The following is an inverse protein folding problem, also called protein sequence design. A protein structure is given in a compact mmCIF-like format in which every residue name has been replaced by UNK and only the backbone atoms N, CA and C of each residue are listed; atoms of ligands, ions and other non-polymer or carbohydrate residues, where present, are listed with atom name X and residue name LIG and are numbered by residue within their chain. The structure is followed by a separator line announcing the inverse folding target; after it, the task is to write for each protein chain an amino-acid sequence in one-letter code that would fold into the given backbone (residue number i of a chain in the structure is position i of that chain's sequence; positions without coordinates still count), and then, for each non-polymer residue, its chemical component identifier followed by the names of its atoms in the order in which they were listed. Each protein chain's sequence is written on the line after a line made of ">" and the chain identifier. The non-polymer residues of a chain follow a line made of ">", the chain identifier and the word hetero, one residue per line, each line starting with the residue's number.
data_IF_255281728952
#
_entry.id   IF_255281728952
#
_cell.length_a   1.000
_cell.length_b   1.000
_cell.length_c   1.000
_cell.angle_alpha   90.00
_cell.angle_beta   90.00
_cell.angle_gamma   90.00
#
_symmetry.space_group_name_H-M   'P 1'
#
loop_
_entity.id
_entity.type
_entity.pdbx_description
1 polymer ?
#
# COMPACT_ATOMS: atom_id res chain seq x y z
N UNK A 1 -2.88 -9.21 -48.32
CA UNK A 1 -2.36 -8.07 -47.68
C UNK A 1 -3.14 -7.95 -46.72
N UNK A 2 -3.23 -9.07 -45.71
CA UNK A 2 -4.17 -9.48 -44.38
C UNK A 2 -4.16 -8.09 -43.25
N UNK A 3 -4.80 -6.93 -42.70
CA UNK A 3 -4.63 -6.12 -42.06
C UNK A 3 -4.77 -6.79 -40.61
N UNK A 4 -4.25 -7.06 -39.74
CA UNK A 4 -4.69 -7.93 -38.12
C UNK A 4 -4.71 -6.78 -37.66
N UNK A 5 -5.71 -6.63 -37.23
CA UNK A 5 -6.86 -5.87 -36.43
C UNK A 5 -6.11 -5.76 -35.16
N UNK A 6 -5.30 -5.10 -34.22
CA UNK A 6 -5.29 -5.95 -32.94
C UNK A 6 -6.30 -6.02 -32.23
N UNK A 7 -6.91 -7.00 -31.40
CA UNK A 7 -7.67 -7.74 -31.11
C UNK A 7 -7.71 -6.33 -29.51
N UNK A 8 -8.70 -5.11 -29.59
CA UNK A 8 -8.91 -4.29 -28.53
C UNK A 8 -9.61 -5.03 -27.22
N UNK A 9 -8.55 -5.24 -26.36
CA UNK A 9 -9.08 -5.95 -25.24
C UNK A 9 -10.15 -4.57 -24.50
N UNK A 10 -11.09 -4.61 -24.05
CA UNK A 10 -12.22 -3.96 -23.90
C UNK A 10 -11.60 -3.68 -22.27
N UNK A 11 -11.72 -2.37 -21.92
CA UNK A 11 -10.90 -1.62 -21.20
C UNK A 11 -11.87 -1.78 -20.14
N UNK A 12 -11.91 -2.69 -18.99
CA UNK A 12 -13.52 -2.30 -17.81
C UNK A 12 -12.25 -1.36 -16.75
N UNK A 13 -13.24 -0.88 -15.83
CA UNK A 13 -13.00 -0.13 -14.70
C UNK A 13 -11.56 -0.34 -13.52
N UNK A 14 -10.97 -1.55 -14.03
CA UNK A 14 -9.59 -2.10 -13.19
C UNK A 14 -8.80 -1.77 -13.90
N UNK A 15 -9.14 -2.05 -15.12
CA UNK A 15 -7.89 -1.99 -16.49
C UNK A 15 -7.47 -0.48 -16.41
N UNK A 16 -8.50 0.18 -15.99
CA UNK A 16 -8.20 1.95 -16.21
C UNK A 16 -7.92 2.43 -15.14
N UNK A 17 -7.95 1.75 -13.96
CA UNK A 17 -7.15 2.14 -12.64
C UNK A 17 -6.26 1.64 -12.61
N UNK A 18 -5.63 0.61 -13.00
CA UNK A 18 -4.03 0.74 -13.04
C UNK A 18 -3.18 1.21 -14.04
N UNK A 19 -3.93 1.73 -15.13
CA UNK A 19 -3.36 2.97 -15.98
C UNK A 19 -3.31 4.23 -15.48
N UNK A 20 -4.01 4.80 -14.47
CA UNK A 20 -4.23 5.84 -14.09
C UNK A 20 -2.73 5.64 -12.84
N UNK A 21 -3.16 4.83 -11.70
CA UNK A 21 -1.76 4.36 -10.81
C UNK A 21 -0.69 4.50 -11.69
N UNK A 22 -0.51 3.79 -12.14
CA UNK A 22 1.09 4.14 -12.99
C UNK A 22 1.32 5.66 -13.85
N UNK A 23 0.50 6.03 -14.23
CA UNK A 23 0.74 7.76 -14.81
C UNK A 23 0.66 8.22 -13.25
N UNK A 24 0.06 8.14 -12.39
CA UNK A 24 -0.06 9.27 -10.88
C UNK A 24 1.44 8.69 -10.81
N UNK A 25 2.05 7.87 -10.70
CA UNK A 25 3.32 7.43 -10.08
C UNK A 25 4.32 8.10 -10.55
N UNK A 26 4.29 8.16 -11.93
CA UNK A 26 5.04 8.71 -13.46
C UNK A 26 5.67 10.06 -13.06
N UNK A 27 4.02 10.80 -12.93
CA UNK A 27 4.00 11.81 -13.10
C UNK A 27 3.65 12.76 -12.49
N UNK A 28 3.51 12.69 -11.23
CA UNK A 28 2.59 12.75 -9.45
C UNK A 28 0.87 12.77 -10.04
N UNK A 29 -0.14 13.03 -9.00
CA UNK A 29 -1.45 13.05 -8.96
C UNK A 29 -1.90 14.77 -9.57
N UNK A 30 -1.33 15.28 -9.39
CA UNK A 30 -1.40 17.30 -9.39
C UNK A 30 -1.00 17.45 -10.97
N UNK A 31 -0.08 16.74 -11.12
CA UNK A 31 0.70 17.24 -12.90
C UNK A 31 0.20 16.12 -14.13
N UNK A 32 -0.51 15.15 -13.47
CA UNK A 32 -1.64 14.40 -14.59
C UNK A 32 -3.41 15.00 -14.64
N UNK A 33 -3.46 15.22 -16.20
CA UNK A 33 -4.96 15.35 -16.59
C UNK A 33 -5.53 13.86 -17.14
N UNK A 34 -7.08 14.10 -17.22
CA UNK A 34 -7.56 13.30 -17.18
C UNK A 34 -7.52 13.09 -18.76
N UNK A 35 -7.28 13.65 -20.03
CA UNK A 35 -6.15 13.52 -21.26
C UNK A 35 -4.89 12.62 -21.04
N UNK A 36 -4.63 13.10 -20.23
CA UNK A 36 -2.99 12.45 -20.21
C UNK A 36 -3.52 10.76 -20.05
N UNK A 37 -4.67 10.39 -19.17
CA UNK A 37 -4.76 8.87 -18.85
C UNK A 37 -5.92 8.19 -20.01
N UNK A 38 -6.37 9.37 -20.58
CA UNK A 38 -6.95 8.75 -21.99
C UNK A 38 -5.92 8.69 -22.83
N UNK A 39 -5.18 9.27 -23.41
CA UNK A 39 -3.74 8.63 -23.79
C UNK A 39 -3.25 7.76 -23.30
N UNK A 40 -2.30 7.73 -22.41
CA UNK A 40 -1.95 6.44 -22.00
C UNK A 40 -2.71 5.21 -21.89
N UNK A 41 -4.22 5.23 -21.69
CA UNK A 41 -5.15 4.04 -22.04
C UNK A 41 -5.03 3.97 -23.18
N UNK A 42 -4.83 5.02 -24.27
CA UNK A 42 -4.96 4.41 -25.80
C UNK A 42 -6.72 4.85 -26.24
N UNK A 43 -7.69 5.32 -25.53
CA UNK A 43 -9.11 5.42 -25.84
C UNK A 43 -9.30 6.68 -25.88
N UNK A 44 -10.60 7.64 -26.55
CA UNK A 44 -10.77 8.85 -26.64
C UNK A 44 -11.24 9.27 -25.30
N UNK A 45 -11.08 10.72 -24.96
CA UNK A 45 -11.32 10.97 -23.26
C UNK A 45 -13.29 10.91 -23.14
N UNK A 46 -13.84 10.52 -24.29
CA UNK A 46 -15.24 10.74 -23.70
C UNK A 46 -15.64 9.03 -23.45
N UNK A 47 -14.79 7.97 -24.25
CA UNK A 47 -14.42 6.98 -24.05
C UNK A 47 -14.17 6.26 -22.11
N UNK A 48 -13.07 7.10 -21.80
CA UNK A 48 -12.97 7.38 -20.75
C UNK A 48 -13.66 7.61 -19.63
N UNK A 49 -14.38 8.78 -20.11
CA UNK A 49 -15.36 9.26 -19.05
C UNK A 49 -16.81 8.56 -18.87
N UNK A 50 -17.06 7.37 -19.89
CA UNK A 50 -17.78 6.63 -19.61
C UNK A 50 -17.93 5.40 -18.66
N UNK A 51 -16.24 5.05 -18.18
CA UNK A 51 -16.09 3.90 -17.16
C UNK A 51 -15.64 4.71 -16.07
N UNK A 52 -15.42 5.97 -15.69
CA UNK A 52 -14.68 6.80 -14.27
C UNK A 52 -15.17 8.28 -14.23
N UNK A 53 -15.92 8.61 -13.08
CA UNK A 53 -16.48 9.70 -12.80
C UNK A 53 -15.38 10.64 -12.91
N UNK A 54 -13.92 10.46 -12.58
CA UNK A 54 -13.07 11.70 -12.87
C UNK A 54 -11.59 11.33 -11.98
N UNK A 55 -10.78 11.89 -12.26
CA UNK A 55 -8.96 11.88 -11.67
C UNK A 55 -9.37 11.63 -9.68
N UNK A 56 -10.15 12.34 -9.09
CA UNK A 56 -10.35 12.04 -7.88
C UNK A 56 -10.91 10.67 -7.71
N UNK A 57 -11.61 10.20 -8.28
CA UNK A 57 -12.81 9.04 -8.16
C UNK A 57 -11.41 8.00 -8.44
N UNK A 58 -10.52 7.69 -9.31
CA UNK A 58 -9.29 6.84 -9.62
C UNK A 58 -8.38 7.30 -8.33
N UNK A 59 -7.98 8.00 -7.75
CA UNK A 59 -6.98 8.13 -6.72
C UNK A 59 -7.62 7.67 -5.39
N UNK A 60 -9.39 8.03 -5.72
CA UNK A 60 -10.28 7.51 -3.91
C UNK A 60 -9.76 5.47 -4.39
N UNK A 61 -10.30 5.08 -5.56
CA UNK A 61 -9.94 3.62 -5.95
C UNK A 61 -8.66 3.34 -5.44
N UNK A 62 -7.75 3.71 -5.94
CA UNK A 62 -6.45 3.19 -5.88
C UNK A 62 -5.87 3.22 -4.35
N UNK A 63 -6.38 4.09 -3.44
CA UNK A 63 -5.80 4.62 -2.22
C UNK A 63 -6.88 3.37 -1.24
N UNK A 64 -8.34 3.30 -2.12
CA UNK A 64 -9.04 2.24 -0.73
C UNK A 64 -8.61 1.24 -1.39
N UNK A 65 -8.05 0.60 -2.68
CA UNK A 65 -7.71 -0.87 -2.47
C UNK A 65 -6.16 -1.23 -1.67
N UNK A 66 -5.57 -0.58 -1.67
CA UNK A 66 -4.16 -0.08 -0.40
C UNK A 66 -4.51 -0.65 0.35
N UNK A 67 -5.57 0.37 1.00
CA UNK A 67 -5.81 0.89 2.45
C UNK A 67 -6.93 -0.70 2.97
N UNK A 68 -7.59 -1.36 2.27
CA UNK A 68 -8.37 -2.44 2.36
C UNK A 68 -7.22 -4.00 2.33
N UNK A 69 -6.37 -3.77 2.09
CA UNK A 69 -5.60 -4.35 2.40
C UNK A 69 -4.95 -4.19 3.85
N UNK A 70 -4.69 -3.52 4.16
CA UNK A 70 -4.40 -2.78 5.79
C UNK A 70 -5.58 -3.64 6.81
N UNK A 71 -6.57 -2.78 5.98
CA UNK A 71 -8.20 -3.17 6.83
C UNK A 71 -8.34 -5.02 7.45
N UNK A 72 -7.97 -5.46 6.26
CA UNK A 72 -8.45 -7.30 5.96
C UNK A 72 -7.08 -7.44 6.86
N UNK A 73 -5.71 -7.19 7.39
CA UNK A 73 -4.76 -7.40 7.94
C UNK A 73 -5.06 -7.41 9.54
N UNK A 74 -5.97 -6.01 9.66
CA UNK A 74 -6.63 -5.91 11.03
C UNK A 74 -7.22 -6.79 11.61
N UNK A 75 -8.14 -7.49 10.93
CA UNK A 75 -9.35 -8.59 10.98
C UNK A 75 -8.96 -9.45 11.18
N UNK A 76 -7.91 -10.15 10.59
CA UNK A 76 -7.04 -11.45 10.25
C UNK A 76 -7.53 -12.01 11.77
N UNK A 77 -7.67 -13.01 12.35
CA UNK A 77 -7.90 -13.61 13.57
C UNK A 77 -6.53 -13.81 14.14
N UNK A 78 -5.46 -13.86 13.25
CA UNK A 78 -4.06 -14.44 14.22
C UNK A 78 -3.51 -12.55 14.15
N UNK A 79 -4.01 -11.75 14.12
CA UNK A 79 -3.89 -10.09 14.06
C UNK A 79 -4.27 -9.75 15.68
N UNK A 80 -5.72 -10.47 16.59
CA UNK A 80 -5.80 -10.38 17.12
C UNK A 80 -6.05 -11.69 18.65
N UNK A 81 -5.21 -12.66 18.76
CA UNK A 81 -5.45 -13.83 19.10
C UNK A 81 -3.73 -14.42 19.32
N UNK A 82 -4.01 -14.49 20.84
CA UNK A 82 -2.64 -15.29 21.08
C UNK A 82 -1.22 -13.90 22.00
N UNK A 83 -0.23 -14.01 21.87
CA UNK A 83 0.90 -13.42 22.42
C UNK A 83 1.09 -12.00 21.19
N UNK A 84 1.39 -10.70 22.28
CA UNK A 84 1.03 -9.75 21.31
C UNK A 84 2.20 -9.57 20.63
N UNK A 85 3.45 -9.94 20.65
CA UNK A 85 4.69 -10.21 19.49
C UNK A 85 4.41 -10.55 18.47
N UNK A 86 3.89 -12.53 18.78
CA UNK A 86 3.75 -12.93 18.24
C UNK A 86 2.39 -12.34 16.64
N UNK A 87 1.53 -11.60 17.31
CA UNK A 87 0.75 -10.51 16.28
C UNK A 87 1.26 -9.95 15.59
N UNK A 88 2.32 -9.08 16.32
CA UNK A 88 3.07 -7.92 15.50
C UNK A 88 3.66 -8.50 14.48
N UNK A 89 4.55 -9.50 15.18
CA UNK A 89 5.20 -10.43 13.66
C UNK A 89 4.61 -10.77 12.39
N UNK A 90 3.17 -11.57 12.63
CA UNK A 90 1.78 -11.75 11.82
C UNK A 90 1.94 -10.41 11.10
N UNK A 91 1.16 -9.33 11.88
CA UNK A 91 0.88 -8.14 11.14
C UNK A 91 1.71 -7.91 9.90
N UNK A 92 3.23 -7.47 10.67
CA UNK A 92 4.16 -7.41 9.94
C UNK A 92 4.26 -8.11 8.52
N UNK A 93 4.43 -9.45 8.46
CA UNK A 93 4.28 -10.21 7.38
C UNK A 93 3.23 -10.24 6.57
N UNK A 94 2.13 -9.92 7.02
CA UNK A 94 1.17 -9.46 5.93
C UNK A 94 1.38 -8.12 5.45
N UNK A 95 1.54 -7.11 6.14
CA UNK A 95 1.96 -5.36 5.27
C UNK A 95 3.18 -5.70 4.62
N UNK A 96 4.07 -6.40 4.86
CA UNK A 96 5.51 -6.54 3.93
C UNK A 96 4.62 -7.33 2.43
N UNK A 97 4.13 -8.49 2.38
CA UNK A 97 3.18 -9.28 1.49
C UNK A 97 2.33 -8.27 0.94
N UNK A 98 1.47 -7.48 1.37
CA UNK A 98 0.56 -6.92 1.06
C UNK A 98 1.15 -5.43 -0.35
N UNK A 99 2.45 -5.00 0.93
CA UNK A 99 3.04 -4.52 -0.34
C UNK A 99 4.02 -4.59 -1.59
N UNK A 100 4.45 -5.69 -1.12
CA UNK A 100 4.62 -6.93 -2.28
C UNK A 100 3.44 -6.31 -3.69
N UNK A 101 2.53 -7.25 -3.08
CA UNK A 101 1.36 -7.69 -4.27
C UNK A 101 0.83 -6.09 -4.66
N UNK A 102 0.58 -5.27 -3.45
CA UNK A 102 -0.45 -3.91 -4.35
C UNK A 102 0.94 -2.90 -4.47
N UNK A 103 1.99 -3.29 -5.19
CA UNK A 103 3.27 -2.16 -5.03
C UNK A 103 3.10 -0.85 -5.79
N UNK A 104 2.16 -0.85 -6.93
CA UNK A 104 2.09 0.51 -7.22
C UNK A 104 0.84 1.38 -6.80
N UNK A 105 -0.14 0.75 -5.70
CA UNK A 105 -1.13 1.36 -5.31
C UNK A 105 -0.81 1.71 -4.00
N UNK A 106 0.07 0.89 -3.58
CA UNK A 106 0.80 1.65 -2.23
C UNK A 106 1.98 2.17 -2.32
N UNK A 107 2.72 2.18 -3.32
CA UNK A 107 3.23 3.46 -3.57
C UNK A 107 2.43 5.05 -3.79
N UNK A 108 1.92 4.74 -4.61
CA UNK A 108 0.71 6.14 -4.52
C UNK A 108 0.27 6.46 -3.13
N UNK A 109 -0.10 5.60 -2.20
CA UNK A 109 -1.01 5.76 -0.98
C UNK A 109 0.08 6.28 -0.07
N UNK A 110 1.34 6.08 -0.55
CA UNK A 110 2.47 6.69 0.37
C UNK A 110 2.96 8.15 0.12
N UNK A 111 2.83 8.48 -0.94
CA UNK A 111 3.11 9.75 -1.76
C UNK A 111 1.58 10.68 -1.73
N UNK A 112 0.75 10.31 -1.57
CA UNK A 112 -0.57 11.24 -0.79
C UNK A 112 -0.23 12.54 0.39
N UNK A 113 -0.60 13.69 0.29
CA UNK A 113 -0.13 14.67 0.87
C UNK A 113 -1.10 15.11 2.11
N UNK A 114 -2.58 15.03 1.48
CA UNK A 114 -3.60 15.89 2.34
C UNK A 114 -4.19 16.72 1.26
N UNK A 115 -4.15 17.17 0.55
CA UNK A 115 -4.36 18.31 -0.35
C UNK A 115 -5.74 17.98 -0.65
N UNK A 116 -6.28 17.18 -0.73
CA UNK A 116 -7.77 16.55 -1.19
C UNK A 116 -8.56 16.18 0.25
N UNK A 117 -9.71 15.93 -0.16
CA UNK A 117 -10.96 15.60 1.10
C UNK A 117 -10.20 13.94 0.70
N UNK A 118 -10.23 13.24 -0.57
CA UNK A 118 -9.76 12.09 -0.49
C UNK A 118 -8.93 11.72 -0.10
N UNK A 119 -7.36 12.35 -0.38
CA UNK A 119 -6.34 12.04 0.34
C UNK A 119 -6.04 12.48 1.86
N UNK A 120 -7.34 13.37 2.72
CA UNK A 120 -7.62 13.32 4.06
C UNK A 120 -8.02 12.39 4.67
N UNK A 121 -9.01 11.47 3.93
CA UNK A 121 -9.82 10.21 4.09
C UNK A 121 -8.44 9.14 4.16
N UNK A 122 -7.58 9.24 2.82
CA UNK A 122 -7.04 7.76 3.08
C UNK A 122 -5.97 8.17 4.03
N UNK A 123 -5.24 9.16 4.51
CA UNK A 123 -4.25 9.33 5.96
C UNK A 123 -5.00 9.34 6.78
N UNK A 124 -6.56 9.45 7.03
CA UNK A 124 -6.80 9.21 8.34
C UNK A 124 -7.01 7.15 8.49
N UNK A 125 -7.49 6.97 7.78
CA UNK A 125 -7.35 5.64 7.32
C UNK A 125 -6.46 4.93 7.86
N UNK A 126 -5.06 5.28 6.99
CA UNK A 126 -3.82 4.78 7.72
C UNK A 126 -3.06 5.20 8.86
N UNK A 127 -3.49 6.28 9.62
CA UNK A 127 -3.18 6.42 10.95
C UNK A 127 -4.18 5.11 12.06
N UNK A 128 -4.93 5.02 10.91
CA UNK A 128 -6.12 4.28 12.17
C UNK A 128 -4.89 2.53 11.94
N UNK A 129 -4.45 2.30 11.11
CA UNK A 129 -3.47 1.21 11.14
C UNK A 129 -2.17 1.25 12.29
N UNK A 130 -1.66 2.31 11.77
CA UNK A 130 -0.48 2.73 12.84
C UNK A 130 -1.21 2.50 14.10
N UNK A 131 -1.95 3.17 14.54
CA UNK A 131 -2.45 3.12 15.85
C UNK A 131 -2.54 1.53 16.32
N UNK A 132 -3.23 0.73 15.59
CA UNK A 132 -3.14 -0.47 15.87
C UNK A 132 -2.38 -1.36 16.07
N UNK A 133 -1.47 -1.15 15.37
CA UNK A 133 0.37 -1.59 15.37
C UNK A 133 1.32 -0.96 16.70
N UNK A 134 1.15 0.35 17.12
CA UNK A 134 1.61 0.95 18.02
C UNK A 134 0.65 0.28 19.55
N UNK A 135 -0.36 -0.55 19.35
CA UNK A 135 -1.06 -1.10 20.29
C UNK A 135 -0.30 -2.48 20.73
N UNK A 136 0.04 -3.24 19.51
CA UNK A 136 0.72 -4.55 19.68
C UNK A 136 2.34 -4.36 20.71
N UNK A 137 2.73 -2.67 19.50
CA UNK A 137 3.92 -2.57 20.26
C UNK A 137 3.87 -2.41 21.78
N UNK A 138 2.93 -1.75 22.21
CA UNK A 138 2.60 -1.55 23.59
C UNK A 138 2.92 -2.64 24.36
N UNK A 139 1.74 -3.26 24.15
CA UNK A 139 1.54 -5.13 24.85
C UNK A 139 2.75 -5.56 24.89
N UNK A 140 3.50 -5.93 23.65
CA UNK A 140 4.70 -6.85 23.54
C UNK A 140 5.88 -5.62 24.45
N UNK A 141 6.09 -5.05 24.88
CA UNK A 141 6.45 -4.24 26.06
C UNK A 141 6.04 -5.04 27.40
N UNK A 142 4.98 -4.65 27.28
CA UNK A 142 4.41 -4.73 28.84
C UNK A 142 4.48 -6.32 29.26
N UNK A 143 4.60 -6.92 28.00
CA UNK A 143 4.41 -8.92 28.21
C UNK A 143 6.34 -9.01 28.69
N UNK A 144 6.87 -8.17 27.97
CA UNK A 144 8.51 -8.23 28.49
C UNK A 144 9.17 -9.14 26.95
N UNK A 145 8.16 -8.71 26.07
CA UNK A 145 9.24 -10.06 24.57
C UNK A 145 10.05 -8.42 24.15
N UNK A 146 9.67 -7.09 23.82
CA UNK A 146 10.10 -6.16 22.90
C UNK A 146 11.40 -5.04 24.87
N UNK A 147 12.12 -4.85 24.28
CA UNK A 147 12.65 -3.46 24.39
C UNK A 147 12.22 -2.50 25.21
N UNK A 148 12.21 -1.84 26.20
CA UNK A 148 10.93 -0.42 27.20
C UNK A 148 11.67 0.52 26.57
N UNK A 149 13.36 0.19 26.05
CA UNK A 149 13.85 2.28 26.21
C UNK A 149 13.66 2.88 24.40
N UNK A 150 12.61 2.21 24.24
CA UNK A 150 12.64 2.99 23.01
C UNK A 150 10.71 2.97 23.03
N UNK A 151 10.31 4.19 22.93
CA UNK A 151 8.76 4.69 22.62
C UNK A 151 8.52 3.70 22.46
N UNK A 152 7.12 3.20 22.39
CA UNK A 152 6.25 2.03 21.09
C UNK A 152 5.51 3.24 19.94
N UNK A 153 5.21 4.63 19.87
CA UNK A 153 4.91 4.97 19.22
C UNK A 153 6.13 4.88 17.84
N UNK A 154 7.07 5.53 18.73
CA UNK A 154 8.52 5.91 17.65
C UNK A 154 9.49 4.34 16.99
N UNK A 155 9.24 3.20 17.85
CA UNK A 155 9.12 1.87 17.60
C UNK A 155 8.41 1.45 16.30
N UNK A 156 7.08 1.68 16.70
CA UNK A 156 6.87 1.66 15.10
C UNK A 156 6.17 2.54 14.06
N UNK A 157 7.26 3.37 14.23
CA UNK A 157 7.80 4.46 12.85
C UNK A 157 8.35 4.02 12.74
N UNK A 158 9.73 3.79 12.90
CA UNK A 158 11.10 2.74 12.87
C UNK A 158 10.59 1.83 11.79
N UNK A 159 9.72 1.25 12.15
CA UNK A 159 9.35 -0.36 11.99
C UNK A 159 8.35 -0.23 10.60
N UNK A 160 7.50 0.46 10.17
CA UNK A 160 7.10 1.13 8.79
C UNK A 160 7.60 1.75 8.47
N UNK A 161 9.21 2.87 8.84
CA UNK A 161 10.25 3.07 7.83
C UNK A 161 10.79 2.39 7.14
N UNK A 162 11.22 1.27 7.77
CA UNK A 162 11.94 0.42 7.17
C UNK A 162 10.79 -0.56 6.29
N UNK A 163 9.46 -0.74 6.39
CA UNK A 163 8.98 -1.91 5.18
C UNK A 163 8.70 -0.50 3.98
N UNK A 164 8.11 0.72 4.60
CA UNK A 164 7.71 1.75 3.64
C UNK A 164 9.00 1.70 2.44
N UNK A 165 9.90 1.94 3.17
CA UNK A 165 11.59 1.92 2.46
C UNK A 165 11.50 0.63 0.94
N UNK A 166 10.25 -0.33 1.07
CA UNK A 166 10.47 -0.91 -0.17
C UNK A 166 9.82 -0.43 -1.27
N UNK A 167 8.97 0.58 -1.45
CA UNK A 167 8.77 1.29 -2.86
C UNK A 167 9.49 1.75 -3.36
N UNK A 168 11.05 2.29 -2.88
CA UNK A 168 11.88 3.12 -3.88
C UNK A 168 13.16 1.86 -4.31
N UNK A 169 13.35 1.24 -3.52
CA UNK A 169 14.47 0.13 -3.86
C UNK A 169 14.13 -1.42 -5.20
N UNK A 170 12.63 -2.22 -4.29
CA UNK A 170 12.37 -3.39 -4.16
C UNK A 170 11.55 -3.16 -5.78
N UNK A 171 12.38 -4.55 -6.33
CA UNK A 171 12.19 -4.46 -7.90
C UNK A 171 11.30 -6.14 -8.46
N UNK A 172 10.05 -6.32 -8.85
CA UNK A 172 9.69 -7.64 -8.96
C UNK A 172 10.83 -8.53 -9.36
N UNK A 173 10.82 -9.98 -9.19
CA UNK A 173 11.66 -10.59 -9.79
C UNK A 173 13.11 -10.35 -9.72
N UNK A 174 13.57 -9.94 -8.89
CA UNK A 174 14.98 -9.79 -8.34
C UNK A 174 15.34 -11.22 -7.09
N UNK A 175 14.49 -11.19 -6.15
CA UNK A 175 13.84 -11.46 -4.78
C UNK A 175 12.44 -11.99 -4.66
N UNK A 176 12.77 -13.16 -4.41
CA UNK A 176 11.24 -14.01 -3.48
C UNK A 176 10.66 -12.96 -2.97
N UNK A 177 9.39 -13.01 -2.69
CA UNK A 177 8.88 -12.53 -2.28
C UNK A 177 8.28 -12.70 -0.59
N UNK A 178 9.06 -14.35 -0.57
CA UNK A 178 9.27 -14.52 0.87
C UNK A 178 10.68 -14.41 1.33
N UNK A 179 11.94 -14.27 0.67
CA UNK A 179 12.37 -13.72 0.99
C UNK A 179 13.17 -12.91 1.94
N UNK A 180 12.28 -11.53 1.07
CA UNK A 180 11.95 -9.96 1.61
C UNK A 180 11.33 -10.03 2.27
N UNK A 181 10.30 -10.81 3.06
CA UNK A 181 9.30 -10.35 3.85
C UNK A 181 9.92 -11.26 5.55
N UNK A 182 10.84 -12.10 4.99
CA UNK A 182 11.13 -12.83 5.99
C UNK A 182 12.77 -12.21 6.51
N UNK A 183 13.19 -11.48 5.73
CA UNK A 183 14.51 -10.42 6.06
C UNK A 183 13.89 -9.46 6.66
N UNK A 184 12.44 -8.59 6.22
CA UNK A 184 12.35 -7.20 6.98
C UNK A 184 11.90 -7.56 7.83
N UNK A 185 10.89 -8.55 8.05
CA UNK A 185 10.74 -9.08 9.82
C UNK A 185 11.60 -9.13 10.12
N UNK A 186 12.72 -10.50 10.33
CA UNK A 186 13.24 -10.42 10.54
C UNK A 186 14.34 -9.43 11.51
N UNK A 187 15.04 -8.62 10.65
CA UNK A 187 15.32 -6.95 11.56
C UNK A 187 14.94 -6.15 11.83
N UNK A 188 13.28 -6.04 11.58
CA UNK A 188 12.31 -5.50 12.43
C UNK A 188 12.26 -5.80 13.99
N UNK A 189 12.33 -6.92 13.73
CA UNK A 189 12.10 -7.68 15.18
C UNK A 189 13.53 -7.87 16.09
N UNK A 190 14.24 -8.35 15.29
CA UNK A 190 15.43 -8.62 16.09
C UNK A 190 15.96 -7.65 16.39
N UNK A 191 16.02 -6.17 16.32
CA UNK A 191 16.65 -4.95 16.38
C UNK A 191 15.26 -4.76 17.92
N UNK A 192 14.37 -4.94 18.40
CA UNK A 192 13.57 -4.80 19.30
C UNK A 192 13.10 -6.06 20.58
N UNK A 193 13.29 -7.01 20.28
CA UNK A 193 13.61 -7.97 21.01
C UNK A 193 14.90 -8.32 22.06
N UNK A 194 14.39 -8.53 22.96
CA UNK A 194 15.15 -8.31 24.83
C UNK A 194 16.04 -9.75 24.30
#
# INVERSE_FOLDING_TARGET
>A
MSNGAARRVPYDADSLLDVAVRVFNERGYDGTSMEDLARAAGISKSSFYHHVSGKEALLAAACSRALDALTAIREDPMSSEGRAVDRLEHVLRLTVSALIMELPYVTLLLRVRGNTSTEKKALERRREFDRFAAGLVTEAIADGDLRSDIEPVLATRLIFGLVNSLIDWYRPGRLSSSELVNATVSLALNGLRV
#
